data_IF_665281610949
#
_entry.id   IF_665281610949
#
_cell.length_a   1.000
_cell.length_b   1.000
_cell.length_c   1.000
_cell.angle_alpha   90.00
_cell.angle_beta   90.00
_cell.angle_gamma   90.00
#
_symmetry.space_group_name_H-M   'P 1'
#
loop_
_entity.id
_entity.type
_entity.pdbx_description
1 polymer ?
#
# COMPACT_ATOMS: atom_id res chain seq x y z
N UNK A 1 18.81 21.48 -14.86
CA UNK A 1 18.45 19.98 -14.52
C UNK A 1 17.61 19.02 -13.76
N UNK A 2 16.89 18.24 -13.92
CA UNK A 2 16.09 17.96 -13.11
C UNK A 2 16.51 16.89 -12.27
N UNK A 3 16.63 17.21 -11.11
CA UNK A 3 17.04 16.05 -9.55
C UNK A 3 15.31 15.74 -9.24
N UNK A 4 15.48 14.41 -9.07
CA UNK A 4 13.79 13.74 -8.37
C UNK A 4 15.35 13.77 -7.23
N UNK A 5 14.29 14.16 -5.59
CA UNK A 5 14.77 13.83 -4.65
C UNK A 5 13.96 12.22 -4.02
N UNK A 6 13.14 12.25 -4.71
CA UNK A 6 12.10 10.97 -3.57
C UNK A 6 10.69 11.24 -4.43
N UNK A 7 10.10 9.28 -4.31
CA UNK A 7 8.55 9.15 -4.46
C UNK A 7 8.25 10.33 -3.08
N UNK A 8 7.27 11.33 -3.84
CA UNK A 8 6.83 12.32 -2.76
C UNK A 8 5.36 11.77 -2.16
N UNK A 9 4.58 10.90 -2.97
CA UNK A 9 3.55 9.66 -2.82
C UNK A 9 3.38 9.04 -3.87
N UNK A 10 2.63 7.92 -3.36
CA UNK A 10 1.73 6.98 -4.56
C UNK A 10 -0.10 6.67 -4.41
N UNK A 11 -0.53 6.93 -4.82
CA UNK A 11 -1.82 7.03 -4.93
C UNK A 11 -2.51 5.96 -5.48
N UNK A 12 -3.65 5.12 -4.69
CA UNK A 12 -4.32 3.75 -5.64
C UNK A 12 -5.99 4.04 -5.13
N UNK A 13 -6.70 3.64 -5.90
CA UNK A 13 -7.92 3.85 -5.90
C UNK A 13 -8.22 2.86 -4.54
N UNK A 14 -9.44 3.42 -3.31
CA UNK A 14 -9.89 2.29 -2.50
C UNK A 14 -11.41 2.45 -2.45
N UNK A 15 -11.97 1.03 -2.21
CA UNK A 15 -13.74 1.11 -2.31
C UNK A 15 -14.04 1.99 -0.99
N UNK A 16 -13.43 1.70 -0.28
CA UNK A 16 -14.21 2.64 0.89
C UNK A 16 -12.89 3.43 1.98
N UNK A 17 -13.11 4.52 1.95
CA UNK A 17 -11.71 5.17 3.03
C UNK A 17 -11.51 4.73 4.45
N UNK A 18 -12.57 4.88 5.02
CA UNK A 18 -12.70 4.60 6.48
C UNK A 18 -12.58 3.00 6.50
N UNK A 19 -12.56 2.34 5.89
CA UNK A 19 -11.79 0.81 6.26
C UNK A 19 -10.33 0.46 5.46
N UNK A 20 -9.93 1.45 4.19
CA UNK A 20 -8.83 1.55 4.17
C UNK A 20 -8.05 2.07 5.33
N UNK A 21 -8.31 3.07 5.57
CA UNK A 21 -7.52 4.05 6.59
C UNK A 21 -7.34 3.08 8.32
N UNK A 22 -8.09 2.44 8.72
CA UNK A 22 -8.07 1.59 9.94
C UNK A 22 -7.35 0.34 9.59
N UNK A 23 -7.79 -0.14 8.71
CA UNK A 23 -6.77 -1.27 7.92
C UNK A 23 -4.90 -1.29 8.33
N UNK A 24 -4.96 0.07 7.04
CA UNK A 24 -3.40 0.31 6.74
C UNK A 24 -3.26 0.44 8.72
N UNK A 25 -3.36 1.44 9.77
CA UNK A 25 -3.39 1.79 11.32
C UNK A 25 -3.20 0.46 11.96
N UNK A 26 -4.15 -0.83 11.79
CA UNK A 26 -4.47 -1.66 12.71
C UNK A 26 -3.10 -2.65 12.28
N UNK A 27 -2.84 -2.94 11.26
CA UNK A 27 -1.79 -4.08 10.43
C UNK A 27 -0.83 -3.49 9.87
N UNK A 28 -1.03 -1.95 9.71
CA UNK A 28 0.48 -2.04 9.53
C UNK A 28 1.53 -0.39 10.17
N UNK A 29 0.74 -0.09 11.03
CA UNK A 29 0.92 0.82 11.71
C UNK A 29 1.19 1.97 11.08
N UNK A 30 0.84 2.37 10.29
CA UNK A 30 0.75 3.68 9.89
C UNK A 30 0.32 4.11 10.36
N UNK A 31 0.06 6.14 10.51
CA UNK A 31 -0.34 7.04 10.56
C UNK A 31 -1.17 7.83 9.85
N UNK A 32 -2.39 7.97 10.52
CA UNK A 32 -3.54 8.76 9.56
C UNK A 32 -2.68 10.34 9.53
N UNK A 33 -2.68 10.84 8.18
CA UNK A 33 -2.08 12.24 8.03
C UNK A 33 -3.15 13.20 7.94
N UNK A 34 -3.98 13.00 6.75
CA UNK A 34 -4.79 14.10 6.57
C UNK A 34 -6.26 12.98 5.41
N UNK A 35 -7.61 14.16 5.00
CA UNK A 35 -8.41 13.33 4.17
C UNK A 35 -8.63 14.58 3.73
N UNK A 36 -9.05 14.75 2.61
CA UNK A 36 -9.39 15.62 1.60
C UNK A 36 -10.66 15.23 0.52
N UNK A 37 -11.94 16.25 0.93
CA UNK A 37 -13.19 15.88 0.21
C UNK A 37 -13.47 16.75 -1.04
N UNK A 38 -13.57 16.49 -2.30
CA UNK A 38 -13.81 17.51 -3.16
C UNK A 38 -15.11 17.44 -4.21
N UNK A 39 -15.95 17.87 -4.79
CA UNK A 39 -16.71 17.55 -5.72
C UNK A 39 -16.37 17.46 -6.78
N UNK A 40 -14.77 18.19 -7.34
CA UNK A 40 -14.02 17.86 -8.46
C UNK A 40 -12.70 18.06 -8.63
N UNK A 41 -12.46 17.40 -9.31
CA UNK A 41 -11.06 17.25 -9.61
C UNK A 41 -9.94 18.37 -9.98
N UNK A 42 -9.16 18.13 -8.83
CA UNK A 42 -8.21 19.75 -9.03
C UNK A 42 -7.45 19.78 -10.44
N UNK A 43 -7.02 18.51 -10.91
CA UNK A 43 -6.21 18.45 -12.11
C UNK A 43 -6.65 18.69 -13.28
N UNK A 44 -8.32 18.28 -13.59
CA UNK A 44 -9.21 17.93 -14.51
C UNK A 44 -10.17 19.06 -14.96
N UNK A 45 -10.75 19.61 -13.63
CA UNK A 45 -12.15 20.20 -13.47
C UNK A 45 -12.90 19.12 -13.70
N UNK A 46 -13.03 17.62 -13.82
CA UNK A 46 -14.15 17.19 -14.05
C UNK A 46 -15.00 16.90 -12.55
N UNK A 47 -16.37 17.24 -12.90
CA UNK A 47 -16.86 16.58 -11.72
C UNK A 47 -17.62 15.21 -11.34
N UNK A 48 -16.58 15.07 -10.58
CA UNK A 48 -16.23 13.56 -9.85
C UNK A 48 -16.13 13.91 -8.20
N UNK A 49 -17.21 14.04 -7.35
CA UNK A 49 -16.75 13.78 -6.07
C UNK A 49 -15.87 12.55 -5.36
N UNK A 50 -14.55 13.21 -4.67
CA UNK A 50 -14.23 12.14 -4.14
C UNK A 50 -13.12 12.34 -2.67
N UNK A 51 -13.20 11.58 -1.74
CA UNK A 51 -12.40 11.24 -0.87
C UNK A 51 -11.18 10.88 -1.08
N UNK A 52 -10.08 11.79 -0.53
CA UNK A 52 -8.29 11.33 -0.51
C UNK A 52 -7.78 11.58 1.10
N UNK A 53 -7.37 10.03 1.02
CA UNK A 53 -7.25 10.01 2.12
C UNK A 53 -5.77 9.73 2.32
N UNK A 54 -4.46 10.17 3.37
CA UNK A 54 -2.77 10.38 3.32
C UNK A 54 -2.74 9.41 4.67
N UNK A 55 -1.75 8.14 3.78
CA UNK A 55 -1.08 7.37 5.33
C UNK A 55 0.28 7.99 5.48
N UNK A 56 0.95 8.22 6.49
CA UNK A 56 2.14 8.06 6.78
C UNK A 56 3.14 6.56 6.34
N UNK A 57 3.58 6.02 5.32
CA UNK A 57 4.37 4.72 5.22
C UNK A 57 5.82 4.67 6.05
N UNK A 58 6.06 5.54 6.46
CA UNK A 58 7.45 6.08 7.50
C UNK A 58 8.56 6.56 6.37
N UNK A 59 9.58 6.73 7.17
CA UNK A 59 11.02 7.39 5.69
C UNK A 59 10.34 8.81 5.32
N UNK A 60 9.65 9.56 5.79
CA UNK A 60 8.96 10.42 5.04
C UNK A 60 8.52 9.76 3.95
N UNK A 61 7.68 8.36 3.66
CA UNK A 61 6.79 8.52 2.15
C UNK A 61 5.15 8.39 2.77
N UNK A 62 4.68 8.78 2.05
CA UNK A 62 2.98 8.42 2.13
C UNK A 62 2.80 7.86 1.11
N UNK A 63 2.08 7.27 1.57
CA UNK A 63 0.48 5.99 0.21
C UNK A 63 -0.57 6.85 0.91
N UNK A 64 -1.58 7.23 -0.51
CA UNK A 64 -2.42 8.05 -0.68
C UNK A 64 -3.95 6.77 -0.88
N UNK A 65 -5.09 6.99 -0.94
CA UNK A 65 -5.86 6.58 -1.99
C UNK A 65 -7.12 7.69 -1.84
N UNK A 66 -7.71 7.09 -2.98
CA UNK A 66 -8.93 8.00 -3.16
C UNK A 66 -10.53 6.88 -3.40
N UNK A 67 -10.91 7.47 -3.06
CA UNK A 67 -12.71 6.81 -2.78
C UNK A 67 -13.42 7.27 -3.79
N UNK A 68 -14.02 6.96 -4.82
CA UNK A 68 -15.12 7.75 -5.63
C UNK A 68 -16.38 6.70 -5.60
N UNK A 69 -17.29 7.28 -4.83
CA UNK A 69 -18.26 6.97 -4.61
C UNK A 69 -19.37 7.15 -6.08
N UNK A 70 -19.07 7.62 -7.03
CA UNK A 70 -20.17 7.67 -7.94
C UNK A 70 -19.16 6.68 -9.49
N UNK A 71 -18.17 6.46 -8.99
CA UNK A 71 -17.47 5.74 -9.98
C UNK A 71 -18.05 4.13 -9.98
N UNK A 72 -17.94 3.02 -11.22
CA UNK A 72 -17.93 1.97 -11.10
C UNK A 72 -17.13 0.98 -10.09
N UNK A 73 -17.77 0.11 -9.67
CA UNK A 73 -17.06 -0.36 -8.94
C UNK A 73 -15.31 -1.17 -9.24
N UNK A 74 -14.44 -1.07 -8.17
CA UNK A 74 -13.36 -1.18 -8.77
C UNK A 74 -13.35 -2.95 -9.31
N UNK A 75 -12.36 -2.66 -10.41
CA UNK A 75 -11.36 -4.14 -11.10
C UNK A 75 -10.49 -4.17 -11.37
N UNK A 76 -9.74 -5.08 -11.65
CA UNK A 76 -8.25 -5.70 -11.66
C UNK A 76 -8.15 -5.90 -13.40
N UNK A 77 -6.87 -5.58 -13.61
CA UNK A 77 -6.70 -5.38 -15.12
C UNK A 77 -6.21 -7.11 -15.30
N UNK A 78 -7.20 -7.47 -15.86
CA UNK A 78 -7.34 -9.08 -16.31
C UNK A 78 -6.01 -9.48 -17.05
N UNK A 79 -5.30 -9.01 -17.94
CA UNK A 79 -4.67 -8.71 -18.65
C UNK A 79 -3.05 -9.19 -17.96
N UNK A 80 -2.79 -8.76 -16.81
CA UNK A 80 -1.70 -8.68 -16.01
C UNK A 80 -1.50 -9.84 -15.11
N UNK A 81 -0.85 -10.71 -14.83
CA UNK A 81 -0.97 -11.60 -13.56
C UNK A 81 -0.74 -10.49 -12.06
N UNK A 82 -0.93 -11.27 -11.37
CA UNK A 82 -1.78 -10.45 -9.89
C UNK A 82 -0.40 -10.74 -9.81
N UNK A 83 0.87 -10.95 -9.35
CA UNK A 83 1.97 -10.70 -9.16
C UNK A 83 2.99 -9.28 -9.30
N UNK A 84 2.41 -8.89 -10.67
CA UNK A 84 3.48 -7.82 -11.09
C UNK A 84 3.24 -6.85 -10.06
N UNK A 85 2.33 -5.98 -10.12
CA UNK A 85 2.07 -4.87 -9.61
C UNK A 85 1.52 -4.82 -8.19
N UNK A 86 2.66 -4.35 -7.49
CA UNK A 86 2.36 -4.26 -5.90
C UNK A 86 3.70 -3.15 -5.65
N UNK A 87 3.73 -2.60 -4.40
CA UNK A 87 4.35 -1.93 -3.62
C UNK A 87 4.80 -2.38 -2.49
N UNK A 88 6.43 -2.25 -2.31
CA UNK A 88 7.07 -2.99 -1.43
C UNK A 88 7.55 -1.64 -0.40
N UNK A 89 7.43 -1.87 0.64
CA UNK A 89 7.80 -1.55 1.89
C UNK A 89 9.16 -1.98 2.72
N UNK A 90 10.16 -1.14 2.99
CA UNK A 90 11.44 -1.91 3.58
C UNK A 90 10.77 -1.86 4.83
N UNK A 91 11.60 -3.14 5.85
CA UNK A 91 10.97 -2.92 6.97
C UNK A 91 12.72 -3.30 7.72
N UNK A 92 12.88 -3.54 8.87
CA UNK A 92 13.92 -3.45 9.58
C UNK A 92 15.22 -4.63 9.56
N UNK A 93 14.48 -6.00 9.45
CA UNK A 93 14.94 -7.15 9.65
C UNK A 93 13.86 -8.48 9.46
N UNK A 94 14.70 -9.12 8.57
CA UNK A 94 13.88 -10.62 8.59
C UNK A 94 12.95 -11.08 10.03
N UNK A 95 13.20 -11.21 11.06
CA UNK A 95 12.52 -10.92 12.46
C UNK A 95 11.45 -10.46 12.53
N UNK A 96 11.47 -8.84 12.02
CA UNK A 96 9.93 -8.35 11.74
C UNK A 96 9.29 -8.96 10.90
N UNK A 97 9.75 -9.49 9.53
CA UNK A 97 8.88 -9.77 8.47
C UNK A 97 8.07 -11.58 9.28
N UNK A 98 8.35 -12.42 9.98
CA UNK A 98 8.45 -13.07 10.70
C UNK A 98 7.59 -12.50 11.25
N UNK A 99 7.41 -11.91 12.37
CA UNK A 99 6.28 -11.34 13.54
C UNK A 99 5.24 -10.62 13.00
N UNK A 100 5.80 -10.42 11.54
CA UNK A 100 4.60 -9.31 11.01
C UNK A 100 3.57 -10.53 10.32
N UNK A 101 4.00 -11.59 9.72
CA UNK A 101 3.47 -12.64 8.98
C UNK A 101 2.53 -13.46 10.27
N UNK A 102 3.11 -13.49 11.43
CA UNK A 102 2.46 -14.10 12.40
C UNK A 102 1.00 -13.48 12.99
N UNK A 103 1.31 -12.19 13.21
CA UNK A 103 0.32 -11.07 13.45
C UNK A 103 -0.69 -11.33 12.13
N UNK A 104 -0.32 -10.96 10.66
CA UNK A 104 -1.84 -10.88 9.75
C UNK A 104 -2.09 -12.05 9.57
N UNK A 105 -1.95 -13.26 9.80
CA UNK A 105 -2.11 -14.65 9.48
C UNK A 105 -3.60 -14.52 10.51
N UNK A 106 -2.90 -14.06 11.93
CA UNK A 106 -3.94 -14.28 13.32
C UNK A 106 -4.70 -13.58 12.95
N UNK A 107 -5.04 -12.48 12.24
CA UNK A 107 -5.99 -11.86 11.73
C UNK A 107 -6.50 -12.21 10.85
N UNK A 108 -6.32 -13.33 10.38
CA UNK A 108 -7.19 -13.68 8.95
C UNK A 108 -6.54 -13.20 7.42
N UNK A 109 -5.56 -12.83 7.59
CA UNK A 109 -5.32 -12.26 6.46
C UNK A 109 -4.12 -13.39 6.02
N UNK A 110 -4.26 -13.52 4.65
CA UNK A 110 -3.35 -14.78 3.75
C UNK A 110 -2.35 -14.08 3.34
N UNK A 111 -0.76 -14.70 3.94
CA UNK A 111 0.55 -14.20 3.30
C UNK A 111 1.01 -15.09 2.75
N UNK A 112 1.74 -15.13 1.86
CA UNK A 112 2.94 -15.43 1.16
C UNK A 112 4.49 -15.09 1.62
N UNK A 113 5.27 -16.15 1.53
CA UNK A 113 6.56 -15.55 2.04
C UNK A 113 6.68 -16.54 3.77
N UNK A 114 8.21 -16.45 4.15
CA UNK A 114 9.06 -15.29 3.76
C UNK A 114 9.74 -15.92 2.65
N UNK A 115 10.11 -15.35 1.28
CA UNK A 115 10.45 -15.61 0.30
C UNK A 115 11.99 -15.56 -0.19
N UNK A 116 12.93 -15.88 -0.40
CA UNK A 116 14.19 -15.51 -0.54
C UNK A 116 14.42 -15.27 -2.14
N UNK A 117 15.24 -13.57 -2.04
CA UNK A 117 15.13 -12.85 -3.10
C UNK A 117 16.72 -12.72 -3.61
N UNK A 118 17.63 -13.84 -2.68
CA UNK A 118 19.11 -13.41 -2.22
C UNK A 118 19.42 -12.32 -1.28
N UNK A 119 19.16 -11.19 -1.79
CA UNK A 119 19.82 -9.89 -1.36
C UNK A 119 18.94 -9.36 -0.30
N UNK A 120 17.48 -9.73 -0.56
CA UNK A 120 16.45 -9.25 0.78
C UNK A 120 15.18 -10.86 0.81
N UNK A 121 14.27 -10.02 1.60
CA UNK A 121 13.54 -11.63 1.83
C UNK A 121 12.44 -10.80 1.87
N UNK A 122 11.35 -11.40 2.02
CA UNK A 122 9.76 -10.72 1.35
C UNK A 122 9.02 -11.80 2.21
N UNK A 123 7.77 -10.91 2.69
CA UNK A 123 6.31 -11.57 2.76
C UNK A 123 5.19 -10.66 1.53
N UNK A 124 4.32 -11.39 1.55
CA UNK A 124 3.39 -10.76 0.03
C UNK A 124 1.80 -10.82 0.92
N UNK A 125 1.16 -9.80 0.69
CA UNK A 125 -0.20 -10.06 1.36
C UNK A 125 -0.71 -9.19 0.37
N UNK A 126 -2.60 -9.04 0.28
CA UNK A 126 -3.77 -8.01 -0.27
C UNK A 126 -3.89 -7.26 1.17
N UNK A 127 -4.22 -5.91 0.70
CA UNK A 127 -5.12 -5.10 1.58
C UNK A 127 -6.33 -5.04 1.25
N UNK A 128 -7.72 -4.55 1.63
CA UNK A 128 -9.06 -4.28 1.58
C UNK A 128 -9.94 -4.52 -0.17
N UNK A 129 -8.78 -3.75 -0.82
CA UNK A 129 -9.25 -3.22 -1.88
C UNK A 129 -8.29 -4.22 -3.28
N UNK A 130 -7.48 -4.98 -2.52
CA UNK A 130 -6.98 -6.15 -3.60
C UNK A 130 -6.07 -5.71 -4.15
N UNK A 131 -5.03 -4.89 -3.38
CA UNK A 131 -3.52 -3.89 -3.77
C UNK A 131 -3.13 -5.15 -3.18
N UNK A 132 -1.36 -5.24 -3.79
CA UNK A 132 -0.74 -6.43 -3.34
C UNK A 132 0.61 -4.86 -2.98
N UNK A 133 0.64 -5.76 -1.38
CA UNK A 133 1.42 -5.57 -0.77
C UNK A 133 2.79 -6.26 -0.51
N UNK A 134 3.90 -5.74 -0.15
CA UNK A 134 5.25 -6.54 0.17
C UNK A 134 5.64 -5.89 1.01
N UNK A 135 6.12 -6.80 1.97
CA UNK A 135 7.26 -6.25 2.84
C UNK A 135 8.50 -6.92 2.96
N UNK A 136 9.61 -6.40 2.72
CA UNK A 136 10.85 -6.48 2.05
C UNK A 136 12.09 -5.97 3.35
N UNK A 137 13.03 -7.11 3.43
CA UNK A 137 14.11 -6.79 4.66
C UNK A 137 15.33 -7.21 3.94
N UNK A 138 16.10 -6.35 3.54
CA UNK A 138 17.64 -6.53 2.81
C UNK A 138 18.36 -7.74 3.75
N UNK A 139 18.90 -8.52 3.21
CA UNK A 139 19.80 -9.09 3.95
C UNK A 139 20.99 -8.40 3.68
N UNK A 140 21.64 -8.68 2.80
CA UNK A 140 23.04 -7.99 3.09
C UNK A 140 23.66 -8.09 1.15
N UNK A 141 24.29 -9.30 1.59
CA UNK A 141 25.25 -10.54 0.62
C UNK A 141 24.17 -11.36 0.42
N UNK A 142 24.33 -12.38 -1.06
CA UNK A 142 24.11 -13.22 -1.43
C UNK A 142 24.99 -14.22 -0.85
N UNK A 143 24.88 -14.48 0.14
CA UNK A 143 25.42 -15.71 1.04
C UNK A 143 24.63 -16.79 1.30
#
# INVERSE_FOLDING_TARGET
MLNIRKIHHVAYRCRDAKETVEWYRNHLDMDFVLAIAEDRVPSTQAPDPYMHVFMDAGGGNVLAFFELPHSPDMGRDSNTPEWVQHIALEVDSVEVLETTKARLQAAGIPVIGVTNHTIFKSIYFFDPNGHRLELAANTGSPE
#
